data_IF_678755908532
#
_entry.id   IF_678755908532
#
_cell.length_a   1.000
_cell.length_b   1.000
_cell.length_c   1.000
_cell.angle_alpha   90.00
_cell.angle_beta   90.00
_cell.angle_gamma   90.00
#
_symmetry.space_group_name_H-M   'P 1'
#
loop_
_entity.id
_entity.type
_entity.pdbx_description
1 polymer ?
#
# COMPACT_ATOMS: atom_id res chain seq x y z
N UNK A 1 -5.11 -11.83 -5.69
CA UNK A 1 -5.61 -10.78 -4.92
C UNK A 1 -5.94 -9.32 -6.44
N UNK A 2 -6.74 -8.71 -6.80
CA UNK A 2 -6.86 -7.34 -7.38
C UNK A 2 -5.64 -6.53 -7.23
N UNK A 3 -4.52 -6.15 -7.38
CA UNK A 3 -3.39 -5.85 -7.21
C UNK A 3 -3.61 -4.44 -7.78
N UNK A 4 -3.50 -4.30 -9.15
CA UNK A 4 -4.78 -3.08 -9.58
C UNK A 4 -5.98 -2.26 -8.83
N UNK A 5 -6.44 -2.64 -8.44
CA UNK A 5 -7.77 -2.00 -7.55
C UNK A 5 -7.24 -1.29 -5.96
N UNK A 6 -6.41 -3.07 -5.62
CA UNK A 6 -5.82 -2.15 -4.25
C UNK A 6 -4.65 -0.71 -4.12
N UNK A 7 -3.87 -0.40 -5.66
CA UNK A 7 -3.38 0.82 -5.50
C UNK A 7 -4.31 1.62 -6.10
N UNK A 8 -5.44 1.11 -6.59
CA UNK A 8 -6.28 2.41 -7.48
C UNK A 8 -6.90 3.32 -6.72
N UNK A 9 -7.32 2.56 -5.54
CA UNK A 9 -8.21 2.90 -4.31
C UNK A 9 -7.65 4.25 -3.17
N UNK A 10 -5.93 3.51 -3.39
CA UNK A 10 -4.69 4.05 -2.29
C UNK A 10 -5.15 5.80 -3.39
N UNK A 11 -4.70 5.76 -4.73
CA UNK A 11 -4.85 7.13 -5.40
C UNK A 11 -5.96 7.53 -5.39
N UNK A 12 -7.44 6.69 -5.67
CA UNK A 12 -9.08 7.85 -5.55
C UNK A 12 -8.70 8.48 -3.87
N UNK A 13 -8.43 8.01 -3.18
CA UNK A 13 -7.89 8.48 -1.60
C UNK A 13 -7.29 9.63 -1.59
N UNK A 14 -5.83 9.54 -2.38
CA UNK A 14 -4.84 10.74 -2.43
C UNK A 14 -6.19 12.21 -3.24
N UNK A 15 -6.49 11.90 -3.97
CA UNK A 15 -7.33 12.73 -4.79
C UNK A 15 -7.99 13.66 -3.93
N UNK A 16 -8.84 13.04 -2.81
CA UNK A 16 -9.36 13.76 -1.89
C UNK A 16 -8.82 14.26 -0.53
N UNK A 17 -7.58 13.76 -0.08
CA UNK A 17 -6.76 14.48 0.58
C UNK A 17 -5.93 15.59 -0.05
N UNK A 18 -5.68 15.31 -1.23
CA UNK A 18 -4.87 16.81 -1.68
C UNK A 18 -5.71 16.69 -2.88
N UNK A 19 -6.06 17.41 -3.44
CA UNK A 19 -7.35 17.88 -4.23
C UNK A 19 -6.15 18.74 -5.58
N UNK A 20 -5.53 19.56 -4.56
CA UNK A 20 -4.47 20.71 -5.87
C UNK A 20 -3.33 19.95 -6.10
N UNK A 21 -2.87 18.33 -6.07
CA UNK A 21 -1.81 17.94 -6.24
C UNK A 21 -0.96 17.58 -5.49
N UNK A 22 0.33 17.34 -5.66
CA UNK A 22 1.45 17.69 -5.11
C UNK A 22 2.89 16.93 -5.88
N UNK A 23 3.86 16.36 -4.65
CA UNK A 23 4.98 15.85 -5.10
C UNK A 23 4.99 15.20 -4.13
N UNK A 24 5.29 13.51 -4.63
CA UNK A 24 4.98 12.38 -3.96
C UNK A 24 6.63 11.17 -4.40
N UNK A 25 6.59 10.21 -3.56
CA UNK A 25 7.54 9.45 -3.61
C UNK A 25 6.67 8.00 -3.85
N UNK A 26 7.37 7.25 -4.66
CA UNK A 26 6.81 5.75 -4.89
C UNK A 26 8.35 5.05 -4.41
N UNK A 27 7.71 4.09 -3.15
CA UNK A 27 8.29 3.15 -3.05
C UNK A 27 8.08 1.61 -3.87
N UNK A 28 8.80 1.04 -4.87
CA UNK A 28 8.43 0.02 -5.44
C UNK A 28 9.03 -1.13 -5.47
N UNK A 29 8.76 -2.39 -6.08
CA UNK A 29 9.85 -3.33 -6.59
C UNK A 29 9.67 -3.67 -7.80
N UNK A 30 10.15 -3.54 -8.29
CA UNK A 30 10.11 -3.54 -10.13
C UNK A 30 10.19 -5.23 -10.83
N UNK A 31 10.94 -6.00 -9.98
CA UNK A 31 10.72 -7.09 -10.11
C UNK A 31 9.72 -8.37 -9.41
N UNK A 32 8.56 -7.51 -8.75
CA UNK A 32 7.33 -8.25 -8.21
C UNK A 32 6.51 -7.69 -8.85
N UNK A 33 6.38 -8.74 -9.66
CA UNK A 33 4.62 -8.49 -10.62
C UNK A 33 3.61 -7.43 -9.57
N UNK A 34 3.30 -8.26 -8.55
CA UNK A 34 2.44 -7.85 -7.88
C UNK A 34 2.19 -6.74 -6.84
N UNK A 35 3.62 -6.29 -6.99
CA UNK A 35 4.00 -4.98 -6.60
C UNK A 35 3.41 -3.57 -7.68
N UNK A 36 4.33 -4.13 -8.81
CA UNK A 36 3.97 -3.29 -10.16
C UNK A 36 2.48 -2.90 -10.26
N UNK A 37 1.56 -4.02 -10.83
CA UNK A 37 0.00 -4.04 -11.00
C UNK A 37 -0.39 -2.94 -9.77
N UNK A 38 -0.10 -2.83 -8.14
CA UNK A 38 -0.10 -1.92 -7.44
C UNK A 38 0.00 -0.53 -7.61
N UNK A 39 1.20 -0.46 -7.94
CA UNK A 39 2.22 0.79 -8.40
C UNK A 39 1.25 1.61 -9.85
N UNK A 40 0.68 0.73 -10.61
CA UNK A 40 0.17 0.89 -11.87
C UNK A 40 -1.30 1.58 -11.48
N UNK A 41 -1.93 0.55 -10.76
CA UNK A 41 -3.79 1.09 -10.46
C UNK A 41 -3.25 2.53 -9.68
N UNK A 42 -2.11 2.63 -8.80
CA UNK A 42 -1.83 3.63 -8.00
C UNK A 42 -1.98 5.21 -8.96
N UNK A 43 -1.02 4.85 -9.90
CA UNK A 43 -0.56 5.97 -10.83
C UNK A 43 -1.65 6.24 -11.91
N UNK A 44 -2.35 5.35 -12.29
CA UNK A 44 -4.06 5.29 -13.19
C UNK A 44 -4.76 6.50 -12.17
N UNK A 45 -5.35 5.92 -11.38
CA UNK A 45 -6.09 7.30 -10.42
C UNK A 45 -5.59 8.20 -10.13
N UNK A 46 -4.25 8.35 -10.30
CA UNK A 46 -3.72 9.82 -10.16
C UNK A 46 -3.34 10.91 -11.49
N UNK A 47 -3.95 9.94 -12.83
CA UNK A 47 -2.94 10.41 -14.18
C UNK A 47 -3.82 11.79 -14.13
N UNK A 48 -3.06 12.87 -14.40
CA UNK A 48 -3.73 14.44 -15.03
C UNK A 48 -4.26 15.11 -13.97
N UNK A 49 -3.66 14.69 -12.41
CA UNK A 49 -4.23 15.28 -11.43
C UNK A 49 -3.58 16.44 -10.67
N UNK A 50 -2.01 16.80 -11.18
CA UNK A 50 -1.62 17.78 -10.57
C UNK A 50 -0.14 17.51 -9.95
N UNK A 51 -0.26 15.26 -9.60
CA UNK A 51 0.89 14.87 -8.62
C UNK A 51 2.27 15.16 -10.12
N UNK A 52 3.47 15.03 -9.38
CA UNK A 52 4.77 14.88 -9.64
C UNK A 52 5.47 14.13 -8.77
N UNK A 53 5.57 12.45 -9.78
CA UNK A 53 6.84 11.51 -8.92
C UNK A 53 7.84 12.29 -8.87
N UNK A 54 8.73 12.96 -7.48
CA UNK A 54 9.93 13.26 -7.23
C UNK A 54 10.96 12.01 -7.08
N UNK A 55 10.16 11.16 -6.74
CA UNK A 55 11.04 9.87 -6.32
C UNK A 55 10.90 9.09 -6.69
N UNK A 56 11.78 7.55 -6.88
CA UNK A 56 11.59 6.26 -7.14
C UNK A 56 12.43 5.59 -6.18
N UNK A 57 11.87 5.13 -5.12
CA UNK A 57 12.87 4.17 -4.30
C UNK A 57 12.58 2.59 -4.41
N UNK A 58 13.35 1.59 -5.13
CA UNK A 58 13.41 0.34 -5.37
C UNK A 58 13.83 0.04 -3.93
N UNK A 59 12.65 -0.91 -3.19
CA UNK A 59 13.44 -1.67 -2.02
C UNK A 59 13.74 -3.09 -2.44
N UNK A 60 14.57 -3.26 -1.72
CA UNK A 60 14.89 -4.98 -1.51
C UNK A 60 14.25 -5.74 -1.26
N UNK A 61 14.87 -6.63 -1.21
CA UNK A 61 13.62 -7.93 -0.64
C UNK A 61 13.08 -7.94 0.68
N UNK A 62 13.61 -7.67 1.34
CA UNK A 62 13.54 -6.93 2.70
C UNK A 62 13.29 -5.61 3.19
N UNK A 63 13.01 -5.10 2.17
CA UNK A 63 12.86 -3.37 2.81
C UNK A 63 13.73 -2.67 3.59
N UNK A 64 14.84 -3.22 3.54
CA UNK A 64 16.39 -2.79 4.46
C UNK A 64 16.81 -1.07 3.99
N UNK A 65 16.85 -1.11 2.66
CA UNK A 65 17.27 0.22 2.23
C UNK A 65 16.06 1.30 2.43
N UNK A 66 14.80 0.96 2.14
CA UNK A 66 13.78 2.18 2.09
C UNK A 66 13.65 3.45 3.21
N UNK A 67 14.47 2.96 4.43
CA UNK A 67 14.21 4.19 5.07
C UNK A 67 15.83 5.02 5.59
N UNK A 68 16.87 4.47 4.50
CA UNK A 68 17.79 5.38 4.61
C UNK A 68 17.34 5.93 3.82
N UNK A 69 17.17 5.57 2.30
CA UNK A 69 16.86 6.28 1.30
C UNK A 69 15.30 7.45 1.49
N UNK A 70 14.35 7.22 1.61
CA UNK A 70 13.53 8.36 2.60
C UNK A 70 13.76 8.98 3.03
N UNK A 71 15.17 8.56 4.30
CA UNK A 71 15.46 9.91 4.88
C UNK A 71 16.76 10.93 4.14
N UNK A 72 16.80 10.61 3.53
CA UNK A 72 17.90 11.10 1.95
C UNK A 72 16.80 11.84 1.46
N UNK A 73 15.52 11.62 1.02
CA UNK A 73 14.71 12.42 -0.15
C UNK A 73 14.10 13.72 1.05
N UNK A 74 13.97 13.31 2.48
CA UNK A 74 13.05 14.00 3.25
C UNK A 74 14.24 15.62 3.08
N UNK A 75 15.54 15.10 3.31
CA UNK A 75 16.14 16.07 3.68
C UNK A 75 16.97 16.91 2.57
N UNK A 76 16.74 16.19 0.77
CA UNK A 76 16.83 16.99 -0.22
C UNK A 76 15.76 17.91 -0.04
N UNK A 77 13.99 17.33 -0.19
CA UNK A 77 13.09 17.85 -0.65
C UNK A 77 12.24 18.21 0.66
N UNK A 78 11.91 19.59 0.70
CA UNK A 78 11.16 20.25 1.88
C UNK A 78 9.81 20.03 1.61
N UNK A 79 9.36 19.69 0.34
CA UNK A 79 7.69 19.86 0.24
C UNK A 79 7.56 18.01 -0.35
N UNK A 80 7.09 17.17 0.27
CA UNK A 80 6.60 15.87 0.07
C UNK A 80 5.40 15.81 0.53
N UNK A 81 3.93 15.50 -0.24
CA UNK A 81 2.57 15.61 -0.03
C UNK A 81 2.28 14.06 0.38
N UNK A 82 2.76 12.91 -0.29
CA UNK A 82 2.76 11.51 -0.06
C UNK A 82 3.41 10.77 -0.66
N UNK A 83 3.26 9.49 0.06
CA UNK A 83 4.07 8.66 -0.67
C UNK A 83 3.69 7.36 -0.40
N UNK A 84 3.59 6.53 -1.93
CA UNK A 84 2.97 5.28 -1.95
C UNK A 84 3.84 4.26 -2.28
N UNK A 85 3.43 2.99 -1.27
CA UNK A 85 4.48 2.15 -0.95
C UNK A 85 3.58 0.93 -1.31
N UNK A 86 4.12 0.06 -2.57
CA UNK A 86 3.73 -1.36 -2.94
C UNK A 86 3.39 -2.42 -1.83
N UNK A 87 4.11 -2.52 -0.25
CA UNK A 87 3.50 -2.99 0.32
C UNK A 87 4.08 -2.78 2.00
N UNK A 88 2.92 -3.36 2.92
CA UNK A 88 3.02 -2.94 4.26
C UNK A 88 5.05 -2.61 5.00
N UNK A 89 5.42 -3.65 4.62
CA UNK A 89 6.98 -3.74 5.13
C UNK A 89 8.08 -2.58 4.72
N UNK A 90 7.41 -2.18 3.22
CA UNK A 90 7.68 -0.72 3.02
C UNK A 90 7.84 0.57 3.55
N UNK A 91 5.99 0.15 3.43
CA UNK A 91 5.58 1.57 4.38
C UNK A 91 5.97 1.98 6.21
N UNK A 92 5.93 0.30 6.46
CA UNK A 92 6.66 0.70 8.00
C UNK A 92 7.93 1.22 7.84
N UNK A 93 9.24 0.83 7.06
CA UNK A 93 10.64 1.64 6.55
C UNK A 93 10.15 3.74 6.46
N UNK A 94 9.10 3.54 5.50
CA UNK A 94 8.82 5.00 5.44
C UNK A 94 8.61 5.91 6.57
N UNK A 95 7.75 5.37 7.52
CA UNK A 95 6.95 5.93 8.23
C UNK A 95 7.90 5.99 9.84
N UNK A 96 8.85 5.28 9.78
CA UNK A 96 9.66 5.28 10.72
C UNK A 96 10.61 6.84 10.15
N UNK A 97 11.44 6.60 8.97
CA UNK A 97 11.78 7.99 8.51
C UNK A 97 10.80 9.65 8.70
N UNK A 98 10.24 9.20 8.05
CA UNK A 98 8.91 10.69 7.99
C UNK A 98 8.79 11.21 10.02
N UNK A 99 8.64 9.45 10.91
CA UNK A 99 8.74 10.17 12.32
C UNK A 99 10.35 10.45 12.85
N UNK A 100 11.15 9.83 12.28
CA UNK A 100 12.26 10.84 12.93
C UNK A 100 12.61 11.90 12.22
N UNK A 101 12.26 12.58 10.90
CA UNK A 101 12.21 13.55 10.52
C UNK A 101 11.79 14.57 11.15
N UNK A 102 10.69 14.38 11.84
CA UNK A 102 9.56 15.08 12.48
C UNK A 102 8.48 15.66 11.75
N UNK A 103 8.40 15.26 10.30
CA UNK A 103 7.59 15.83 8.93
C UNK A 103 6.01 15.50 9.73
N UNK A 104 5.06 16.32 9.34
CA UNK A 104 4.07 16.13 8.90
C UNK A 104 3.07 16.10 7.84
N UNK A 105 1.93 16.06 7.63
CA UNK A 105 1.37 16.42 6.34
C UNK A 105 1.37 15.63 5.28
N UNK A 106 2.24 14.44 5.64
CA UNK A 106 2.62 13.71 4.01
C UNK A 106 1.91 12.27 4.60
N UNK A 107 0.69 12.23 3.78
CA UNK A 107 0.18 11.19 3.48
C UNK A 107 0.81 9.90 3.28
N UNK A 108 0.68 8.54 3.76
CA UNK A 108 1.27 7.41 3.03
C UNK A 108 0.05 6.34 2.87
N UNK A 109 0.54 5.76 2.35
CA UNK A 109 -0.41 4.56 1.37
C UNK A 109 0.50 3.10 1.63
N UNK A 110 0.00 2.18 1.72
CA UNK A 110 0.08 1.12 1.68
C UNK A 110 -0.37 -0.19 0.82
N UNK A 111 -0.24 -1.20 0.39
CA UNK A 111 -0.78 -2.69 0.03
C UNK A 111 -0.62 -3.27 1.52
N UNK A 112 -1.44 -4.39 1.78
CA UNK A 112 -1.55 -5.50 2.24
C UNK A 112 -2.56 -5.90 3.40
N UNK A 113 -2.66 -4.61 4.37
CA UNK A 113 -3.77 -4.30 5.47
C UNK A 113 -3.19 -5.35 7.09
N UNK A 114 -1.82 -5.14 7.14
CA UNK A 114 -1.14 -5.92 8.54
C UNK A 114 -1.49 -5.60 9.63
N UNK A 115 -1.59 -6.32 10.82
CA UNK A 115 -1.54 -5.60 12.18
C UNK A 115 -1.25 -4.48 12.55
N UNK A 116 0.74 -4.40 11.97
CA UNK A 116 0.92 -3.29 12.13
C UNK A 116 0.82 -1.87 11.26
N UNK A 117 0.32 -2.05 10.11
CA UNK A 117 -0.12 -0.43 9.40
C UNK A 117 -1.66 -0.54 9.93
N UNK A 118 -2.17 -0.82 9.68
CA UNK A 118 -3.73 -0.97 10.68
C UNK A 118 -3.57 -0.05 11.88
N UNK A 119 -2.64 -0.84 13.06
CA UNK A 119 -1.98 -0.40 14.48
C UNK A 119 -1.62 1.71 14.40
N UNK A 120 -1.00 1.68 13.11
CA UNK A 120 -0.31 2.91 12.81
C UNK A 120 -1.67 4.24 11.87
N UNK A 121 -2.32 3.45 11.44
CA UNK A 121 -3.22 3.82 10.86
C UNK A 121 -4.05 4.37 11.84
N UNK A 122 -4.55 3.76 12.76
CA UNK A 122 -5.60 4.19 14.05
C UNK A 122 -4.74 5.05 14.93
N UNK A 123 -3.49 5.20 14.98
CA UNK A 123 -3.10 5.82 15.58
C UNK A 123 -2.37 7.25 15.26
N UNK A 124 -2.78 7.50 13.82
CA UNK A 124 -2.09 8.38 12.72
C UNK A 124 -0.47 8.52 13.08
N UNK A 125 0.42 7.11 12.98
CA UNK A 125 1.36 7.05 12.92
C UNK A 125 2.30 7.18 12.01
N UNK A 126 3.39 8.33 12.02
CA UNK A 126 4.34 8.38 10.72
C UNK A 126 3.47 8.76 9.21
N UNK A 127 2.59 9.82 9.31
CA UNK A 127 1.60 10.09 8.13
C UNK A 127 0.54 8.66 7.37
N UNK A 128 0.78 7.51 8.28
CA UNK A 128 -0.36 6.53 7.64
C UNK A 128 -1.63 6.84 7.47
N UNK A 129 -2.17 6.97 6.30
CA UNK A 129 -3.86 7.83 5.76
C UNK A 129 -4.38 6.21 5.58
N UNK A 130 -3.52 5.24 4.59
CA UNK A 130 -4.79 4.53 3.67
C UNK A 130 -4.05 3.07 3.16
N UNK A 131 -4.74 2.12 3.11
CA UNK A 131 -4.13 0.96 2.92
C UNK A 131 -5.35 -0.14 1.83
N UNK A 132 -4.50 -0.18 0.68
CA UNK A 132 -5.15 -1.18 0.07
C UNK A 132 -5.31 -2.77 0.73
N UNK A 133 -6.30 -3.36 1.17
CA UNK A 133 -6.42 -4.42 1.80
C UNK A 133 -6.23 -4.99 1.31
N UNK A 134 -5.82 -6.60 1.73
CA UNK A 134 -5.80 -7.86 0.70
C UNK A 134 -6.73 -9.25 1.72
N UNK A 135 -7.34 -9.80 1.83
CA UNK A 135 -7.72 -10.97 2.74
C UNK A 135 -6.90 -11.95 2.28
N UNK A 136 -5.92 -12.38 3.09
CA UNK A 136 -4.54 -14.00 2.72
C UNK A 136 -5.93 -14.52 3.77
N UNK A 137 -6.55 -14.57 4.44
CA UNK A 137 -7.45 -15.72 4.92
C UNK A 137 -8.43 -16.62 3.52
N UNK A 138 -8.98 -15.30 2.98
CA UNK A 138 -9.61 -15.97 1.99
C UNK A 138 -8.73 -16.51 0.91
N UNK A 139 -8.10 -16.01 0.41
CA UNK A 139 -7.20 -16.18 -0.61
C UNK A 139 -6.66 -17.97 0.14
N UNK A 140 -6.34 -18.28 1.32
CA UNK A 140 -6.05 -19.43 1.72
C UNK A 140 -7.35 -20.49 1.56
N UNK A 141 -8.62 -19.96 1.94
CA UNK A 141 -9.72 -20.73 1.95
C UNK A 141 -9.78 -21.29 0.29
N UNK A 142 -9.69 -20.33 -0.29
CA UNK A 142 -9.59 -20.28 -1.92
C UNK A 142 -8.97 -21.45 -2.60
N UNK A 143 -7.67 -20.82 -2.40
CA UNK A 143 -6.26 -22.11 -2.66
C UNK A 143 -6.96 -23.47 -2.02
N UNK A 144 -7.40 -24.06 -0.74
CA UNK A 144 -7.66 -25.08 -0.59
C UNK A 144 -8.71 -25.64 -1.25
N UNK A 145 -10.02 -24.83 -1.48
CA UNK A 145 -10.88 -25.46 -2.73
C UNK A 145 -10.62 -25.94 -3.70
N UNK A 146 -9.57 -24.91 -4.17
CA UNK A 146 -9.31 -25.23 -5.89
C UNK A 146 -8.41 -26.43 -5.57
N UNK A 147 -7.76 -26.79 -5.04
CA UNK A 147 -6.59 -27.53 -4.58
C UNK A 147 -7.70 -29.02 -4.16
N UNK A 148 -8.91 -28.89 -3.86
CA UNK A 148 -9.52 -29.97 -3.06
C UNK A 148 -10.17 -30.47 -4.48
N UNK A 149 -10.53 -29.51 -5.36
CA UNK A 149 -11.49 -29.73 -6.58
C UNK A 149 -10.55 -30.55 -7.65
N UNK A 150 -9.05 -30.11 -7.55
CA UNK A 150 -8.01 -30.94 -8.75
C UNK A 150 -7.67 -31.96 -8.03
N UNK A 151 -7.08 -32.46 -7.01
CA UNK A 151 -7.67 -33.75 -6.34
C UNK A 151 -8.26 -34.76 -6.84
N UNK A 152 -9.63 -34.16 -6.85
CA UNK A 152 -10.69 -35.12 -6.67
C UNK A 152 -11.19 -35.32 -8.37
N UNK A 153 -10.99 -34.87 -9.06
CA UNK A 153 -10.87 -34.61 -10.41
C UNK A 153 -12.32 -33.99 -10.50
N UNK A 154 -12.72 -32.76 -10.05
CA UNK A 154 -13.70 -31.97 -10.18
C UNK A 154 -13.31 -30.81 -10.91
N UNK A 155 -14.32 -30.01 -11.66
CA UNK A 155 -14.58 -28.62 -12.04
C UNK A 155 -13.83 -27.69 -11.00
N UNK A 156 -13.30 -27.00 -11.68
CA UNK A 156 -12.68 -25.81 -11.08
C UNK A 156 -12.66 -24.40 -11.77
N UNK A 157 -12.14 -23.30 -10.93
CA UNK A 157 -12.19 -21.82 -11.71
C UNK A 157 -10.37 -21.68 -11.60
N UNK A 158 -10.08 -21.62 -12.68
CA UNK A 158 -8.18 -21.05 -13.09
C UNK A 158 -8.40 -20.20 -12.55
N UNK A 159 -8.87 -19.26 -12.65
CA UNK A 159 -8.55 -17.78 -12.37
C UNK A 159 -9.61 -17.00 -11.16
N UNK A 160 -8.53 -17.13 -10.02
CA UNK A 160 -9.60 -16.73 -8.61
C UNK A 160 -9.14 -15.72 -8.07
N UNK A 161 -9.71 -14.27 -8.01
CA UNK A 161 -9.72 -12.74 -8.07
C UNK A 161 -10.12 -12.73 -6.30
N UNK A 162 -9.40 -12.84 -5.26
CA UNK A 162 -10.24 -12.14 -4.61
C UNK A 162 -10.35 -10.62 -4.24
N UNK A 163 -11.10 -9.97 -4.26
CA UNK A 163 -11.27 -8.42 -3.76
C UNK A 163 -10.52 -8.11 -2.75
N UNK A 164 -10.28 -6.60 -3.34
CA UNK A 164 -9.56 -5.85 -2.32
C UNK A 164 -10.19 -4.73 -1.84
N UNK A 165 -9.96 -3.61 -0.68
CA UNK A 165 -10.62 -2.94 0.00
C UNK A 165 -10.08 -2.23 0.31
N UNK A 166 -10.51 -0.79 0.63
CA UNK A 166 -9.96 0.53 1.62
C UNK A 166 -10.36 0.17 2.83
N UNK A 167 -9.25 0.94 3.38
CA UNK A 167 -8.96 0.72 4.85
C UNK A 167 -8.43 2.56 5.21
N UNK A 168 -9.38 3.01 6.11
CA UNK A 168 -9.09 3.91 6.35
C UNK A 168 -8.91 4.68 7.85
N UNK A 169 -8.83 5.91 8.58
CA UNK A 169 -9.13 5.95 9.79
C UNK A 169 -10.59 6.01 9.90
N UNK A 170 -11.46 5.93 9.21
CA UNK A 170 -12.62 5.80 9.46
C UNK A 170 -13.31 4.92 9.64
N UNK A 171 -12.89 3.59 9.01
CA UNK A 171 -13.51 2.32 9.14
C UNK A 171 -12.30 1.38 9.21
N UNK A 172 -10.67 1.43 10.44
CA UNK A 172 -9.65 0.57 10.40
C UNK A 172 -10.87 0.18 11.58
N UNK A 173 -11.22 0.18 12.73
CA UNK A 173 -11.81 -0.23 13.90
C UNK A 173 -13.03 -1.29 13.33
N UNK A 174 -13.14 -1.22 12.57
CA UNK A 174 -14.49 -2.49 11.84
C UNK A 174 -13.66 -3.46 11.53
N UNK A 175 -12.44 -3.80 11.10
CA UNK A 175 -11.08 -4.52 10.25
C UNK A 175 -10.59 -4.79 11.84
N UNK A 176 -10.50 -4.42 12.61
CA UNK A 176 -9.39 -4.59 13.84
C UNK A 176 -7.99 -4.81 13.39
N UNK A 177 -7.27 -4.23 14.70
CA UNK A 177 -5.88 -4.41 14.40
C UNK A 177 -4.95 -5.44 15.00
N UNK A 178 -5.21 -6.44 15.27
CA UNK A 178 -4.96 -7.45 15.83
C UNK A 178 -4.63 -8.95 14.94
N UNK A 179 -5.19 -8.89 13.80
CA UNK A 179 -5.42 -9.92 13.01
C UNK A 179 -5.33 -9.46 11.21
N UNK A 180 -5.44 -10.61 9.99
CA UNK A 180 -5.50 -10.42 8.94
C UNK A 180 -6.96 -10.66 8.91
N UNK A 181 -7.79 -10.04 7.35
CA UNK A 181 -8.93 -10.49 6.69
C UNK A 181 -8.76 -10.96 6.26
#
# INVERSE_FOLDING_TARGET
SDNENAGYVCGQDLLVQKPDGGKIVIVESPGVNSVNERITGFEEAITNSGFEVVKRIEALGDSSNVKDEMTQVLSENSEIDAVMCGSDPMAEQVMAAITEAQRTNICVYSVDGSPATKTALMNGTGGMTGIGAQSPINMGKTAVKVATALLADKDYEKDNYEETFFINRDNVEMYGTDGWQ
#
